data_IF_969371826725
#
_entry.id   IF_969371826725
#
_cell.length_a   1.000
_cell.length_b   1.000
_cell.length_c   1.000
_cell.angle_alpha   90.00
_cell.angle_beta   90.00
_cell.angle_gamma   90.00
#
_symmetry.space_group_name_H-M   'P 1'
#
loop_
_entity.id
_entity.type
_entity.pdbx_description
1 polymer ?
#
# COMPACT_ATOMS: atom_id res chain seq x y z
N UNK A 1 -10.42 15.15 -14.05
CA UNK A 1 -10.61 14.60 -13.18
C UNK A 1 -10.27 14.97 -11.62
N UNK A 2 -9.47 14.45 -11.17
CA UNK A 2 -8.08 14.68 -10.06
C UNK A 2 -7.93 15.87 -9.78
N UNK A 3 -7.62 16.73 -10.65
CA UNK A 3 -7.64 18.15 -10.50
C UNK A 3 -8.38 19.18 -9.56
N UNK A 4 -9.69 18.80 -10.51
CA UNK A 4 -11.19 19.70 -9.90
C UNK A 4 -10.95 19.21 -8.03
N UNK A 5 -11.33 17.56 -7.91
CA UNK A 5 -11.23 16.98 -6.61
C UNK A 5 -10.54 17.09 -5.65
N UNK A 6 -9.11 17.55 -6.06
CA UNK A 6 -7.87 18.19 -4.96
C UNK A 6 -8.24 19.68 -4.34
N UNK A 7 -8.66 20.32 -5.40
CA UNK A 7 -8.77 21.84 -5.19
C UNK A 7 -9.45 21.52 -3.54
N UNK A 8 -8.65 22.72 -2.89
CA UNK A 8 -9.08 23.10 -1.57
C UNK A 8 -8.89 22.06 -0.37
N UNK A 9 -8.36 20.84 -0.82
CA UNK A 9 -7.85 19.45 0.03
C UNK A 9 -6.56 20.40 0.95
N UNK A 10 -6.14 19.66 1.58
CA UNK A 10 -5.19 20.07 2.50
C UNK A 10 -4.08 19.07 2.76
N UNK A 11 -4.80 18.05 2.13
CA UNK A 11 -3.75 16.15 2.28
C UNK A 11 -5.22 15.20 1.66
N UNK A 12 -4.37 14.63 1.41
CA UNK A 12 -4.86 13.65 0.28
C UNK A 12 -4.41 12.02 0.79
N UNK A 13 -5.19 11.05 0.84
CA UNK A 13 -5.22 10.04 0.94
C UNK A 13 -5.10 9.26 -0.58
N UNK A 14 -4.15 8.25 -0.77
CA UNK A 14 -3.59 7.66 -2.39
C UNK A 14 -4.17 5.94 -2.02
N UNK A 15 -4.79 5.48 -2.19
CA UNK A 15 -5.06 3.96 -2.75
C UNK A 15 -5.62 3.78 -3.60
N UNK A 16 -4.28 3.32 -4.38
CA UNK A 16 -4.20 2.39 -5.78
C UNK A 16 -4.62 1.57 -5.96
N UNK A 17 -5.02 0.76 -7.26
CA UNK A 17 -5.60 -0.72 -7.44
C UNK A 17 -4.56 -1.27 -8.56
N UNK A 18 -3.95 -1.85 -8.25
CA UNK A 18 -2.66 -2.94 -9.21
C UNK A 18 -3.00 -3.19 -10.12
N UNK A 19 -3.38 -2.55 -11.38
CA UNK A 19 -3.19 -2.53 -12.74
C UNK A 19 -1.97 -2.46 -13.20
N UNK A 20 -1.86 -3.78 -14.10
CA UNK A 20 -0.53 -3.66 -14.69
C UNK A 20 -0.45 -2.59 -15.46
N UNK A 21 1.04 -1.82 -15.53
CA UNK A 21 0.91 -1.09 -16.42
C UNK A 21 0.25 0.23 -16.00
N UNK A 22 -0.58 0.47 -15.03
CA UNK A 22 -1.25 1.72 -15.33
C UNK A 22 -1.11 2.12 -13.66
N UNK A 23 -0.88 1.71 -12.79
CA UNK A 23 -0.64 2.11 -11.38
C UNK A 23 0.11 3.04 -10.91
N UNK A 24 1.42 3.03 -11.44
CA UNK A 24 2.03 4.01 -11.69
C UNK A 24 1.83 5.64 -12.38
N UNK A 25 1.50 5.31 -13.17
CA UNK A 25 0.60 6.30 -13.86
C UNK A 25 -0.83 7.28 -13.43
N UNK A 26 -1.01 6.21 -12.87
CA UNK A 26 -2.20 7.50 -12.12
C UNK A 26 -1.71 8.00 -10.82
N UNK A 27 -1.00 6.79 -9.93
CA UNK A 27 -0.80 7.76 -8.98
C UNK A 27 0.53 8.95 -9.60
N UNK A 28 1.20 9.08 -10.62
CA UNK A 28 2.05 10.30 -10.94
C UNK A 28 0.84 11.27 -11.37
N UNK A 29 -0.31 11.22 -11.88
CA UNK A 29 -1.28 12.08 -12.10
C UNK A 29 -1.93 12.42 -11.14
N UNK A 30 -1.85 11.84 -10.11
CA UNK A 30 -2.63 12.24 -9.03
C UNK A 30 -2.15 13.04 -8.35
N UNK A 31 -0.58 13.08 -8.02
CA UNK A 31 0.65 13.90 -7.39
C UNK A 31 0.61 15.06 -8.15
N UNK A 32 0.74 15.00 -9.49
CA UNK A 32 1.29 16.22 -10.73
C UNK A 32 -0.25 16.88 -10.05
N UNK A 33 -1.38 16.71 -9.90
CA UNK A 33 -2.72 17.31 -9.55
C UNK A 33 -2.85 17.96 -8.54
N UNK A 34 -2.16 17.29 -7.39
CA UNK A 34 -2.00 17.56 -5.75
C UNK A 34 -1.13 18.79 -5.99
N UNK A 35 0.00 18.24 -6.46
CA UNK A 35 1.17 19.76 -6.56
C UNK A 35 0.72 21.10 -7.02
N UNK A 36 -0.08 20.66 -8.14
CA UNK A 36 -0.89 21.66 -9.17
C UNK A 36 -1.68 22.93 -7.91
N UNK A 37 -2.43 22.30 -7.43
CA UNK A 37 -3.35 23.00 -6.14
C UNK A 37 -3.03 23.62 -4.99
N UNK A 38 -1.60 22.90 -4.81
CA UNK A 38 -1.13 23.19 -3.52
C UNK A 38 -1.27 22.59 -2.53
N UNK A 39 -1.93 20.93 -2.71
CA UNK A 39 -1.97 19.97 -1.47
C UNK A 39 -0.51 20.32 -0.62
N UNK A 40 -0.46 19.84 0.65
CA UNK A 40 0.38 19.98 1.70
C UNK A 40 1.01 18.78 1.63
N UNK A 41 0.53 18.31 1.82
CA UNK A 41 0.84 16.31 2.19
C UNK A 41 0.19 15.31 1.51
N UNK A 42 0.78 13.99 1.45
CA UNK A 42 -0.13 12.70 1.34
C UNK A 42 0.09 11.18 2.40
N UNK A 43 -0.92 10.81 2.11
CA UNK A 43 -0.61 9.25 2.82
C UNK A 43 -1.09 8.52 1.58
N UNK A 44 0.13 7.62 1.58
CA UNK A 44 -0.04 6.84 0.38
C UNK A 44 -0.24 5.22 0.81
N UNK A 45 -1.04 4.43 0.36
CA UNK A 45 -1.07 3.35 0.98
C UNK A 45 -0.55 2.26 -0.57
N UNK A 46 0.77 0.99 0.20
CA UNK A 46 1.29 0.38 -1.02
C UNK A 46 1.04 -0.74 -0.04
N UNK A 47 2.57 -1.64 0.14
CA UNK A 47 2.33 -3.06 0.88
C UNK A 47 3.23 -3.03 1.24
N UNK A 48 3.61 -4.30 1.80
CA UNK A 48 4.94 -4.67 3.09
C UNK A 48 5.86 -5.68 2.10
N UNK A 49 7.56 -5.42 2.26
CA UNK A 49 7.88 -5.78 1.68
C UNK A 49 8.54 -5.21 0.04
N UNK A 50 7.85 -4.22 -0.17
CA UNK A 50 8.40 -3.31 -1.37
C UNK A 50 9.25 -2.28 -1.47
N UNK A 51 10.16 -2.19 -0.39
CA UNK A 51 11.84 -1.64 -0.30
C UNK A 51 12.68 -2.76 0.15
N UNK A 52 12.22 -4.30 0.03
CA UNK A 52 13.07 -5.59 0.15
C UNK A 52 12.78 -5.92 -1.02
N UNK A 53 13.70 -5.38 -2.14
CA UNK A 53 13.75 -5.83 -3.59
C UNK A 53 14.60 -7.46 -3.58
N UNK A 54 15.21 -7.82 -2.58
CA UNK A 54 15.94 -8.85 -2.65
C UNK A 54 14.88 -10.16 -2.23
N UNK A 55 13.34 -9.90 -1.91
CA UNK A 55 12.67 -10.72 -1.87
C UNK A 55 11.47 -11.03 -2.63
N UNK A 56 11.51 -10.27 -3.55
CA UNK A 56 10.84 -9.79 -5.11
C UNK A 56 11.04 -9.88 -6.24
N UNK A 57 12.35 -9.45 -6.18
CA UNK A 57 12.97 -8.85 -7.45
C UNK A 57 13.66 -9.68 -7.95
N UNK A 58 13.39 -11.54 -7.94
CA UNK A 58 14.27 -12.38 -8.25
C UNK A 58 14.40 -12.75 -9.63
N UNK A 59 15.04 -13.49 -10.46
CA UNK A 59 14.74 -14.58 -11.73
C UNK A 59 13.80 -15.62 -11.32
N UNK A 60 13.40 -15.89 -10.48
CA UNK A 60 13.13 -17.20 -9.48
C UNK A 60 11.51 -16.43 -9.38
N UNK A 61 10.67 -15.39 -8.91
CA UNK A 61 9.70 -15.28 -8.85
C UNK A 61 9.35 -14.30 -10.02
N UNK A 62 10.11 -13.82 -11.17
CA UNK A 62 9.78 -13.64 -12.43
C UNK A 62 9.46 -14.35 -12.84
N UNK A 63 10.02 -15.65 -12.88
CA UNK A 63 9.42 -16.92 -13.48
C UNK A 63 8.16 -17.97 -12.93
N UNK A 64 7.83 -18.09 -11.84
CA UNK A 64 7.42 -18.78 -10.94
C UNK A 64 6.00 -17.98 -10.78
N UNK A 65 6.15 -16.57 -10.27
CA UNK A 65 5.16 -16.44 -9.62
C UNK A 65 4.78 -14.19 -10.01
N UNK A 66 4.80 -14.39 -11.54
CA UNK A 66 4.98 -13.33 -12.17
C UNK A 66 3.98 -12.21 -11.85
N UNK A 67 2.47 -13.04 -11.13
CA UNK A 67 1.78 -11.18 -10.73
C UNK A 67 2.18 -10.76 -9.50
N UNK A 68 2.88 -11.60 -8.52
CA UNK A 68 3.59 -10.92 -7.10
C UNK A 68 4.56 -10.11 -7.62
N UNK A 69 5.44 -10.47 -8.62
CA UNK A 69 6.45 -9.60 -9.25
C UNK A 69 5.87 -8.19 -9.88
N UNK A 70 4.96 -8.58 -10.38
CA UNK A 70 3.83 -7.12 -10.81
C UNK A 70 4.06 -6.28 -10.00
N UNK A 71 2.63 -7.10 -8.90
CA UNK A 71 1.88 -5.87 -7.86
C UNK A 71 3.37 -5.46 -7.13
N UNK A 72 4.14 -6.62 -6.56
CA UNK A 72 5.46 -5.28 -5.80
C UNK A 72 6.09 -4.09 -6.50
N UNK A 73 6.63 -4.72 -7.72
CA UNK A 73 6.96 -3.62 -8.58
C UNK A 73 5.97 -2.01 -9.02
N UNK A 74 4.91 -2.56 -9.04
CA UNK A 74 3.87 -1.16 -9.35
C UNK A 74 4.15 -0.73 -8.08
N UNK A 75 3.62 -1.51 -6.57
CA UNK A 75 4.07 -0.62 -5.78
C UNK A 75 5.13 -0.04 -5.57
N UNK A 76 6.24 -0.66 -5.97
CA UNK A 76 7.63 0.02 -5.50
C UNK A 76 7.72 0.88 -6.12
N UNK A 77 7.07 1.60 -7.53
CA UNK A 77 7.13 2.61 -8.22
C UNK A 77 6.27 3.69 -7.50
N UNK A 78 4.97 3.56 -7.39
CA UNK A 78 4.14 4.05 -6.66
C UNK A 78 4.42 5.02 -5.47
N UNK A 79 5.16 3.91 -4.36
CA UNK A 79 6.58 4.46 -3.21
C UNK A 79 7.69 5.94 -3.63
N UNK A 80 8.01 5.17 -5.35
CA UNK A 80 9.07 6.10 -5.83
C UNK A 80 8.14 7.94 -6.33
N UNK A 81 7.47 7.37 -6.81
CA UNK A 81 6.70 8.81 -7.03
C UNK A 81 6.41 9.45 -6.03
N UNK A 82 5.69 8.86 -5.23
CA UNK A 82 5.47 9.61 -3.81
C UNK A 82 6.43 10.37 -3.26
N UNK A 83 7.70 9.69 -2.95
CA UNK A 83 9.03 10.28 -2.04
C UNK A 83 9.91 11.31 -3.15
N UNK A 84 9.38 11.13 -4.36
CA UNK A 84 9.75 12.15 -5.28
C UNK A 84 8.82 13.11 -5.55
N UNK A 85 7.99 13.68 -5.17
CA UNK A 85 7.07 14.59 -5.25
C UNK A 85 7.55 15.85 -4.31
N UNK A 86 6.95 16.89 -4.52
CA UNK A 86 7.39 18.12 -4.56
C UNK A 86 6.21 18.57 -3.30
N UNK A 87 5.51 17.60 -2.64
CA UNK A 87 4.68 17.60 -1.84
C UNK A 87 5.49 18.12 -0.17
N UNK A 88 4.78 18.84 1.11
CA UNK A 88 5.60 19.37 2.00
C UNK A 88 5.79 17.73 3.10
N UNK A 89 5.23 17.16 2.77
CA UNK A 89 4.97 15.75 3.94
C UNK A 89 4.25 15.06 2.98
N UNK A 90 5.06 13.35 3.01
CA UNK A 90 4.75 12.31 2.54
C UNK A 90 4.52 11.21 3.94
N UNK A 91 3.57 10.41 4.19
CA UNK A 91 3.56 9.12 5.06
C UNK A 91 3.05 7.68 3.79
N UNK A 92 3.94 6.58 3.89
CA UNK A 92 4.00 5.72 3.26
C UNK A 92 2.67 4.31 4.22
N UNK A 93 1.79 3.82 4.09
CA UNK A 93 0.72 2.86 4.95
C UNK A 93 1.36 1.05 4.18
N UNK A 94 1.62 0.42 4.84
CA UNK A 94 2.11 -0.85 4.24
C UNK A 94 1.29 -1.94 4.72
N UNK A 95 -0.25 -1.38 4.50
CA UNK A 95 -0.68 -2.63 5.16
C UNK A 95 -0.15 -4.17 4.59
N UNK A 96 -0.10 -5.21 5.73
CA UNK A 96 0.16 -6.39 5.69
C UNK A 96 -0.87 -7.19 4.69
N UNK A 97 -1.85 -7.63 6.45
CA UNK A 97 -2.97 -8.38 5.42
C UNK A 97 -3.92 -7.70 6.73
N UNK A 98 -5.53 -7.51 5.82
CA UNK A 98 -6.46 -7.31 6.44
C UNK A 98 -7.28 -7.91 6.62
N UNK A 99 -8.02 -8.10 7.78
CA UNK A 99 -9.16 -9.24 8.39
C UNK A 99 -10.13 -9.35 7.71
N UNK A 100 -10.74 -8.74 6.45
CA UNK A 100 -11.53 -8.84 5.72
C UNK A 100 -10.74 -10.06 4.56
N UNK A 101 -9.52 -10.13 4.61
CA UNK A 101 -9.16 -11.43 3.54
C UNK A 101 -9.49 -12.92 3.67
N UNK A 102 -9.69 -13.12 5.11
CA UNK A 102 -10.72 -14.15 5.55
C UNK A 102 -11.81 -14.12 5.07
N UNK A 103 -12.80 -12.97 4.84
CA UNK A 103 -14.14 -13.28 4.19
C UNK A 103 -14.12 -13.24 2.45
N UNK A 104 -15.22 -13.38 2.21
CA UNK A 104 -16.00 -13.47 0.62
C UNK A 104 -15.67 -12.24 0.22
N UNK A 105 -15.50 -12.21 -0.82
CA UNK A 105 -14.67 -12.79 -1.77
C UNK A 105 -13.45 -13.08 -1.72
N UNK A 106 -12.40 -12.17 -0.89
CA UNK A 106 -11.02 -12.79 -1.05
C UNK A 106 -10.68 -14.26 -0.37
N UNK A 107 -11.14 -14.89 0.65
CA UNK A 107 -10.64 -15.69 1.31
C UNK A 107 -10.50 -16.73 0.10
N UNK A 108 -11.14 -16.90 -1.01
CA UNK A 108 -11.00 -18.35 -2.47
C UNK A 108 -9.35 -17.72 -2.71
N UNK A 109 -8.74 -16.22 -2.71
CA UNK A 109 -7.57 -16.76 -3.19
C UNK A 109 -6.70 -16.93 -2.65
N UNK A 110 -6.79 -15.81 -1.92
CA UNK A 110 -5.61 -15.56 -0.25
C UNK A 110 -6.14 -16.84 0.87
N UNK A 111 -6.85 -17.76 0.91
CA UNK A 111 -6.75 -18.85 1.36
C UNK A 111 -7.77 -19.94 1.53
N UNK A 112 -7.37 -20.59 -0.04
CA UNK A 112 -8.28 -21.46 -0.24
C UNK A 112 -9.18 -22.26 0.42
N UNK A 113 -7.98 -23.05 1.48
CA UNK A 113 -8.48 -24.30 2.19
C UNK A 113 -9.62 -23.71 3.45
N UNK A 114 -9.24 -22.77 3.75
CA UNK A 114 -10.55 -22.08 4.69
C UNK A 114 -11.85 -22.08 4.42
N UNK A 115 -12.22 -21.82 3.37
CA UNK A 115 -13.80 -21.86 2.96
C UNK A 115 -14.38 -23.49 2.89
N UNK A 116 -12.89 -24.72 2.12
CA UNK A 116 -13.12 -25.47 1.67
C UNK A 116 -13.02 -26.77 2.81
N UNK A 117 -11.91 -26.19 3.52
CA UNK A 117 -11.67 -27.75 4.34
C UNK A 117 -11.59 -27.04 5.55
N UNK A 118 -11.51 -25.71 6.00
CA UNK A 118 -12.14 -25.33 7.12
C UNK A 118 -10.38 -25.04 7.97
N UNK A 119 -9.21 -25.44 7.41
CA UNK A 119 -8.06 -25.31 7.25
C UNK A 119 -7.55 -24.35 7.03
N UNK A 120 -6.54 -23.51 8.13
CA UNK A 120 -5.58 -22.45 7.97
C UNK A 120 -4.46 -22.48 7.10
N UNK A 121 -3.95 -23.12 6.05
CA UNK A 121 -2.59 -23.46 5.44
C UNK A 121 -2.31 -22.12 4.90
N UNK A 122 -1.02 -21.67 5.52
CA UNK A 122 -0.25 -20.81 5.64
C UNK A 122 1.61 -21.23 5.01
N UNK A 123 2.18 -20.35 4.27
CA UNK A 123 3.78 -20.96 4.50
C UNK A 123 4.55 -20.58 5.32
N UNK A 124 4.46 -19.64 6.72
CA UNK A 124 4.99 -19.61 7.71
C UNK A 124 5.37 -20.33 8.20
N UNK A 125 6.72 -20.11 9.21
CA UNK A 125 7.21 -20.78 10.40
C UNK A 125 6.43 -21.03 11.32
N UNK A 126 6.72 -21.98 11.89
CA UNK A 126 5.99 -22.32 13.37
C UNK A 126 6.50 -20.89 14.22
N UNK A 127 5.51 -20.49 15.11
CA UNK A 127 5.31 -18.71 15.89
C UNK A 127 5.77 -17.83 15.01
N UNK A 128 5.82 -17.90 13.41
CA UNK A 128 5.94 -16.71 13.00
C UNK A 128 4.61 -15.84 13.42
N UNK A 129 5.16 -14.60 13.72
CA UNK A 129 4.45 -13.07 14.18
C UNK A 129 3.70 -12.29 12.66
N UNK A 130 2.69 -12.57 12.46
CA UNK A 130 1.96 -11.49 11.30
C UNK A 130 1.38 -10.50 11.43
N UNK A 131 1.83 -9.21 11.25
CA UNK A 131 0.68 -8.20 11.96
C UNK A 131 -0.72 -8.30 11.07
N UNK A 132 -1.60 -7.98 11.82
CA UNK A 132 -3.22 -7.94 10.86
C UNK A 132 -3.63 -6.77 11.18
N UNK A 133 -4.13 -5.70 10.20
CA UNK A 133 -5.15 -4.69 10.41
C UNK A 133 -6.69 -5.27 10.19
N UNK A 134 -7.03 -4.14 11.35
CA UNK A 134 -8.36 -4.28 11.03
C UNK A 134 -9.20 -3.33 10.06
N UNK A 135 -9.58 -3.37 9.16
CA UNK A 135 -10.49 -1.83 7.93
C UNK A 135 -10.54 -0.96 8.44
N UNK A 136 -11.80 -1.08 10.06
CA UNK A 136 -12.21 0.06 11.13
C UNK A 136 -10.94 0.83 11.63
N UNK A 137 -9.64 0.24 11.10
CA UNK A 137 -8.38 1.29 12.29
C UNK A 137 -7.56 1.68 11.12
N UNK A 138 -7.99 1.28 10.27
CA UNK A 138 -7.47 2.13 8.76
C UNK A 138 -7.41 3.28 8.48
N UNK A 139 -8.90 4.06 8.59
CA UNK A 139 -9.21 5.10 8.49
C UNK A 139 -8.80 6.55 9.78
N UNK A 140 -8.97 5.59 11.09
CA UNK A 140 -8.20 6.20 12.27
C UNK A 140 -6.77 6.52 12.00
N UNK A 141 -6.04 5.44 11.34
CA UNK A 141 -4.65 5.77 11.22
C UNK A 141 -4.09 6.64 10.28
N UNK A 142 -5.26 6.19 9.28
CA UNK A 142 -4.95 7.43 8.34
C UNK A 142 -5.22 8.69 8.00
N UNK A 143 -6.58 9.16 9.17
CA UNK A 143 -7.12 9.99 9.59
C UNK A 143 -5.84 10.86 10.59
N UNK A 144 -4.94 10.00 11.38
CA UNK A 144 -3.81 10.66 12.15
C UNK A 144 -2.99 10.91 11.54
N UNK A 145 -2.42 10.36 10.12
CA UNK A 145 -1.39 10.65 9.60
C UNK A 145 -1.34 11.68 8.75
N UNK A 146 -2.62 12.19 8.37
CA UNK A 146 -3.04 13.01 7.33
C UNK A 146 -2.99 14.47 8.62
N UNK A 147 -3.50 14.33 9.71
CA UNK A 147 -3.73 15.40 10.88
C UNK A 147 -2.10 15.80 11.52
N UNK A 148 -1.55 14.50 11.78
CA UNK A 148 -0.18 15.05 12.44
C UNK A 148 1.25 14.34 11.34
N UNK A 149 1.53 15.43 10.70
CA UNK A 149 2.55 15.32 9.22
C UNK A 149 4.04 15.37 10.36
N UNK A 150 4.06 15.98 11.16
CA UNK A 150 5.32 16.09 11.70
C UNK A 150 5.52 14.90 12.74
N UNK A 151 4.72 13.66 13.10
CA UNK A 151 4.96 12.61 13.95
C UNK A 151 5.21 11.27 12.47
N UNK A 152 4.47 11.86 11.54
CA UNK A 152 4.51 10.50 10.21
C UNK A 152 4.93 10.88 9.28
N UNK A 153 5.68 12.19 9.44
CA UNK A 153 6.78 12.62 7.51
C UNK A 153 7.54 11.55 7.68
N UNK A 154 7.94 11.05 6.27
CA UNK A 154 8.87 9.85 5.75
C UNK A 154 8.38 9.30 6.36
N UNK A 155 8.14 8.71 6.90
CA UNK A 155 7.76 7.36 7.54
C UNK A 155 7.01 6.47 6.45
N UNK A 156 7.91 5.34 6.49
CA UNK A 156 7.49 4.04 5.59
C UNK A 156 7.47 2.77 6.52
N UNK A 157 6.26 2.65 7.10
CA UNK A 157 6.09 0.80 7.60
C UNK A 157 6.61 1.69 9.20
N UNK A 158 5.93 0.32 9.96
CA UNK A 158 6.16 0.31 11.38
C UNK A 158 7.67 -0.03 11.86
N UNK A 159 7.62 1.21 12.80
CA UNK A 159 8.58 1.53 13.38
C UNK A 159 8.88 -0.26 14.12
N UNK A 160 10.34 -0.91 14.00
CA UNK A 160 10.53 -1.42 15.01
C UNK A 160 11.21 -1.08 15.96
N UNK A 161 11.12 -0.77 16.84
CA UNK A 161 11.76 -1.30 18.17
C UNK A 161 11.60 -2.18 18.57
#
# INVERSE_FOLDING_TARGET
MVFKAAQGCKAVFLHTFSFPGLEATRAKTVIEACEKVGVMSIVASTSIFTAKQHFWHTDSIKSTVLELHQYQLSKYEVEGIVRGSGLQSYTIFLPVMLHFDFYLPPVFEKLPRLPTCGELDDPLTDGTKLPFIDVNDLGKYVGAALLDRARFGGAGGLSSK
#
